data_IF_523787848423
#
_entry.id   IF_523787848423
#
_cell.length_a   1.000
_cell.length_b   1.000
_cell.length_c   1.000
_cell.angle_alpha   90.00
_cell.angle_beta   90.00
_cell.angle_gamma   90.00
#
_symmetry.space_group_name_H-M   'P 1'
#
loop_
_entity.id
_entity.type
_entity.pdbx_description
1 polymer ?
#
# COMPACT_ATOMS: atom_id res chain seq x y z
N UNK A 1 -7.10 -12.00 0.04
CA UNK A 1 -6.32 -10.57 -0.17
C UNK A 1 -7.18 -9.82 -1.07
N UNK A 2 -6.85 -10.10 -2.48
CA UNK A 2 -7.53 -9.38 -3.43
C UNK A 2 -9.34 -9.47 -3.40
N UNK A 3 -9.77 -10.50 -3.08
CA UNK A 3 -11.35 -10.19 -2.55
C UNK A 3 -11.80 -9.36 -1.81
N UNK A 4 -10.96 -9.04 -0.62
CA UNK A 4 -11.27 -8.23 0.41
C UNK A 4 -11.45 -7.01 -0.42
N UNK A 5 -10.25 -6.42 -1.35
CA UNK A 5 -10.23 -4.99 -1.78
C UNK A 5 -10.88 -5.03 -2.46
N UNK A 6 -11.31 -6.13 -3.37
CA UNK A 6 -12.42 -5.81 -4.68
C UNK A 6 -13.92 -5.55 -3.83
N UNK A 7 -14.42 -6.50 -2.58
CA UNK A 7 -15.48 -6.18 -1.89
C UNK A 7 -15.39 -4.83 -1.46
N UNK A 8 -14.31 -4.09 -0.80
CA UNK A 8 -14.20 -3.00 -0.63
C UNK A 8 -14.69 -1.75 -1.33
N UNK A 9 -13.99 -2.11 -2.78
CA UNK A 9 -14.49 -1.50 -3.75
C UNK A 9 -15.77 -1.51 -3.91
N UNK A 10 -16.73 -2.52 -4.08
CA UNK A 10 -18.18 -2.84 -3.96
C UNK A 10 -18.72 -1.93 -3.24
N UNK A 11 -18.56 -2.46 -1.86
CA UNK A 11 -19.12 -1.76 -0.80
C UNK A 11 -18.92 -0.05 -1.05
N UNK A 12 -17.71 0.67 -1.66
CA UNK A 12 -17.73 1.93 -1.64
C UNK A 12 -18.69 2.19 -2.70
N UNK A 13 -18.72 1.64 -4.04
CA UNK A 13 -20.23 1.88 -5.64
C UNK A 13 -21.46 1.75 -3.96
N UNK A 14 -21.65 0.68 -4.05
CA UNK A 14 -22.90 0.47 -2.99
C UNK A 14 -23.37 1.96 -2.13
N UNK A 15 -22.17 2.21 -1.56
CA UNK A 15 -22.59 3.05 -0.61
C UNK A 15 -22.72 4.96 -1.48
N UNK A 16 -21.99 4.85 -2.69
CA UNK A 16 -22.02 6.20 -3.03
C UNK A 16 -23.57 5.81 -4.41
N UNK A 17 -23.79 5.02 -4.60
CA UNK A 17 -25.21 4.51 -5.24
C UNK A 17 -26.56 4.95 -4.80
N UNK A 18 -26.27 4.59 -2.83
CA UNK A 18 -27.15 4.83 -1.87
C UNK A 18 -27.22 6.33 -1.54
N UNK A 19 -26.00 7.53 -1.78
CA UNK A 19 -25.73 8.67 -1.76
C UNK A 19 -26.17 9.31 -3.02
N UNK A 20 -26.73 8.77 -3.84
CA UNK A 20 -27.16 9.36 -5.00
C UNK A 20 -26.15 10.28 -5.83
N UNK A 21 -24.82 10.36 -4.54
CA UNK A 21 -23.46 11.35 -5.33
C UNK A 21 -22.06 10.55 -5.84
N UNK A 22 -22.04 10.87 -7.36
CA UNK A 22 -21.31 10.00 -8.05
C UNK A 22 -19.36 11.17 -7.54
N UNK A 23 -19.51 11.41 -6.70
CA UNK A 23 -18.09 12.38 -5.90
C UNK A 23 -17.00 11.75 -5.51
N UNK A 24 -15.70 11.89 -6.04
CA UNK A 24 -14.75 11.16 -5.40
C UNK A 24 -14.81 11.38 -3.65
N UNK A 25 -15.46 12.34 -3.50
CA UNK A 25 -15.85 12.42 -1.71
C UNK A 25 -16.90 11.23 -1.35
N UNK A 26 -17.19 11.05 -1.82
CA UNK A 26 -18.75 9.59 -1.27
C UNK A 26 -18.09 8.60 -1.17
N UNK A 27 -17.41 8.34 -2.43
CA UNK A 27 -16.12 7.14 -2.57
C UNK A 27 -15.37 6.72 -1.67
N UNK A 28 -14.73 8.34 -1.00
CA UNK A 28 -13.94 7.86 0.02
C UNK A 28 -14.37 7.62 1.28
N UNK A 29 -15.37 7.86 1.38
CA UNK A 29 -16.33 7.81 2.78
C UNK A 29 -16.51 6.51 2.49
N UNK A 30 -17.35 6.11 1.59
CA UNK A 30 -18.11 4.73 1.21
C UNK A 30 -16.90 3.86 1.48
N UNK A 31 -15.65 3.82 0.77
CA UNK A 31 -14.25 3.32 1.39
C UNK A 31 -13.73 2.76 2.59
N UNK A 32 -13.55 3.70 3.19
CA UNK A 32 -13.67 3.96 4.79
C UNK A 32 -14.84 3.15 5.52
N UNK A 33 -15.98 3.31 5.23
CA UNK A 33 -17.06 2.28 5.96
C UNK A 33 -16.95 1.16 5.54
N UNK A 34 -16.70 0.63 4.10
CA UNK A 34 -16.64 -0.61 3.60
C UNK A 34 -14.85 -0.82 4.40
N UNK A 35 -14.21 -1.07 4.63
CA UNK A 35 -13.08 -0.87 5.62
C UNK A 35 -13.38 -1.56 6.50
N UNK A 36 -14.38 -0.94 7.18
CA UNK A 36 -14.84 -1.01 8.90
C UNK A 36 -15.59 -2.21 8.73
N UNK A 37 -16.19 -2.36 8.24
CA UNK A 37 -17.21 -3.70 7.65
C UNK A 37 -16.33 -4.55 7.50
N UNK A 38 -15.61 -4.41 6.84
CA UNK A 38 -14.83 -5.65 6.71
C UNK A 38 -13.86 -5.93 8.11
N UNK A 39 -13.57 -4.82 8.50
CA UNK A 39 -13.10 -5.31 9.69
C UNK A 39 -13.42 -5.70 11.13
N UNK A 40 -14.65 -5.43 11.32
CA UNK A 40 -15.82 -6.35 11.96
C UNK A 40 -16.21 -7.96 11.23
N UNK A 41 -16.22 -7.83 10.51
CA UNK A 41 -16.14 -9.02 9.40
C UNK A 41 -14.66 -9.96 9.39
N UNK A 42 -13.39 -9.62 10.13
CA UNK A 42 -12.69 -10.10 9.89
C UNK A 42 -12.44 -11.71 10.47
N UNK A 43 -13.49 -12.02 11.41
CA UNK A 43 -13.14 -13.48 11.73
C UNK A 43 -13.66 -14.12 11.04
N UNK A 44 -14.83 -13.80 10.07
CA UNK A 44 -15.48 -14.79 8.51
C UNK A 44 -14.44 -14.95 7.64
N UNK A 45 -12.93 -14.47 7.29
CA UNK A 45 -12.22 -13.93 6.18
C UNK A 45 -11.07 -14.86 6.93
N UNK A 46 -10.70 -16.69 6.23
CA UNK A 46 -9.96 -17.23 6.84
C UNK A 46 -8.11 -16.53 6.32
N UNK A 47 -8.00 -15.10 5.77
CA UNK A 47 -7.25 -14.36 5.03
C UNK A 47 -7.02 -13.63 5.59
N UNK A 48 -5.24 -13.10 6.28
CA UNK A 48 -4.58 -12.05 6.85
C UNK A 48 -5.75 -10.76 6.49
N UNK A 49 -5.62 -9.66 7.25
CA UNK A 49 -6.17 -8.65 6.97
C UNK A 49 -5.26 -7.57 5.78
N UNK A 50 -6.31 -6.99 4.31
CA UNK A 50 -5.51 -6.30 3.49
C UNK A 50 -4.49 -5.68 3.72
N UNK A 51 -4.74 -4.61 4.65
CA UNK A 51 -4.57 -3.63 5.42
C UNK A 51 -2.86 -4.03 5.56
N UNK A 52 -2.48 -4.99 5.87
CA UNK A 52 -0.85 -5.53 6.49
C UNK A 52 -0.25 -5.77 5.40
N UNK A 53 -0.69 -6.68 4.11
CA UNK A 53 0.33 -6.51 3.07
C UNK A 53 0.58 -5.34 2.55
N UNK A 54 -0.62 -4.25 2.55
CA UNK A 54 -0.25 -2.61 1.93
C UNK A 54 0.99 -2.46 2.87
N UNK A 55 0.56 -2.42 3.96
CA UNK A 55 2.08 -1.66 4.85
C UNK A 55 3.27 -2.56 4.71
N UNK A 56 3.60 -3.56 4.47
CA UNK A 56 4.69 -4.34 4.42
C UNK A 56 5.42 -4.04 3.05
N UNK A 57 4.42 -3.86 1.91
CA UNK A 57 4.54 -3.70 0.24
C UNK A 57 5.16 -2.39 0.85
N UNK A 58 4.89 -0.94 1.01
CA UNK A 58 5.33 0.37 1.56
C UNK A 58 6.46 0.89 2.14
N UNK A 59 6.66 -0.27 3.87
CA UNK A 59 7.75 -0.67 4.40
C UNK A 59 9.14 -1.33 2.77
N UNK A 60 9.03 -2.17 2.02
CA UNK A 60 9.63 -2.37 1.30
C UNK A 60 10.09 -1.73 0.40
N UNK A 61 9.34 -0.85 -0.39
CA UNK A 61 9.48 0.34 -1.32
C UNK A 61 10.27 1.43 -0.44
N UNK A 62 10.27 1.56 0.95
CA UNK A 62 11.22 2.90 1.65
C UNK A 62 12.33 2.07 1.81
N UNK A 63 12.74 1.24 2.11
CA UNK A 63 14.13 0.40 2.22
C UNK A 63 14.58 0.05 0.95
N UNK A 64 14.08 -0.30 -0.62
CA UNK A 64 14.53 -0.18 -1.51
C UNK A 64 14.84 1.40 -1.97
N UNK A 65 14.47 2.43 -1.54
CA UNK A 65 14.88 3.81 -1.78
C UNK A 65 16.05 4.33 -1.09
N UNK A 66 15.86 3.90 0.12
CA UNK A 66 17.03 3.67 1.03
C UNK A 66 18.29 3.40 0.44
N UNK A 67 18.14 1.92 0.18
CA UNK A 67 19.65 0.96 -0.25
C UNK A 67 19.84 1.54 -2.08
N UNK A 68 19.09 2.30 -2.57
CA UNK A 68 19.33 2.68 -4.23
C UNK A 68 20.08 3.81 -3.79
N UNK A 69 20.22 4.77 -2.96
CA UNK A 69 20.63 5.60 -2.68
C UNK A 69 21.91 5.79 -2.20
N UNK A 70 22.06 4.61 -1.22
CA UNK A 70 23.38 4.22 -0.47
C UNK A 70 24.28 3.44 -1.15
N UNK A 71 23.78 2.77 -2.00
CA UNK A 71 24.44 2.39 -3.53
C UNK A 71 24.96 2.88 -4.10
N UNK A 72 23.93 3.96 -4.69
CA UNK A 72 24.73 5.38 -5.64
C UNK A 72 26.20 5.77 -4.55
N UNK A 73 25.09 6.31 -3.73
CA UNK A 73 26.95 6.83 -3.01
C UNK A 73 27.98 6.11 -2.90
N UNK A 74 27.65 4.79 -2.57
CA UNK A 74 28.85 3.62 -2.39
C UNK A 74 29.26 3.94 -3.89
N UNK A 75 28.78 3.71 -4.76
CA UNK A 75 29.64 3.71 -6.23
C UNK A 75 30.59 5.37 -6.69
N UNK A 76 29.25 6.08 -6.59
CA UNK A 76 30.29 7.23 -6.65
C UNK A 76 31.60 7.65 -5.59
N UNK A 77 31.29 7.07 -4.20
CA UNK A 77 32.63 7.03 -3.36
C UNK A 77 34.19 6.36 -4.15
N UNK A 78 33.60 5.24 -5.11
CA UNK A 78 34.45 4.40 -5.42
C UNK A 78 35.26 5.24 -6.81
N UNK A 79 34.37 5.44 -7.65
CA UNK A 79 34.59 6.22 -8.66
C UNK A 79 35.26 7.58 -8.18
N UNK A 80 34.71 8.72 -7.71
CA UNK A 80 35.73 9.78 -7.18
C UNK A 80 37.48 9.01 -6.23
N UNK A 81 37.48 7.91 -5.93
CA UNK A 81 38.45 7.10 -4.96
C UNK A 81 39.72 7.27 -6.16
N UNK A 82 41.01 8.46 -5.53
CA UNK A 82 42.28 8.60 -6.64
C UNK A 82 42.79 6.78 -6.89
N UNK A 83 42.36 6.00 -5.75
CA UNK A 83 43.04 5.02 -6.15
C UNK A 83 42.04 3.85 -5.46
N UNK A 84 41.60 2.96 -6.98
CA UNK A 84 40.97 2.12 -6.64
C UNK A 84 41.79 0.70 -5.77
N UNK A 85 41.57 0.81 -4.73
CA UNK A 85 41.40 -0.80 -4.07
C UNK A 85 40.11 -1.42 -3.78
N UNK A 86 40.27 -2.63 -5.58
CA UNK A 86 39.39 -3.16 -5.52
C UNK A 86 39.81 -4.31 -4.70
N UNK A 87 39.35 -5.12 -3.77
CA UNK A 87 39.67 -6.20 -3.21
C UNK A 87 38.62 -7.08 -4.02
#
# INVERSE_FOLDING_TARGET
MALQILLNVLLAFVWMFLSASFNASTFIVGYILGLLIIFMLRRYFHSRFYVIPFLVICKLILIFLKELLLSNIAVLKVILAPSMNIQ
#
